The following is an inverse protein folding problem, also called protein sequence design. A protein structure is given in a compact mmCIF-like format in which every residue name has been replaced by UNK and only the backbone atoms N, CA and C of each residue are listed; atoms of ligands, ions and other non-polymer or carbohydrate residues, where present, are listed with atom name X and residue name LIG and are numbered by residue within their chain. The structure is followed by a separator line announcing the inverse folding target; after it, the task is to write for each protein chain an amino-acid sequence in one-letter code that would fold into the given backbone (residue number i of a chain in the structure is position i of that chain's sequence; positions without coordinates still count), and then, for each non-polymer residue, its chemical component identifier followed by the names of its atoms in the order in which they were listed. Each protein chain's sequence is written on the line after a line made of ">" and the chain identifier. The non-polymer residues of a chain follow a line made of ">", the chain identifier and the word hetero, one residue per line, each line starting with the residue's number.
data_IF_916031577166
#
_entry.id   IF_916031577166
#
_cell.length_a   1.000
_cell.length_b   1.000
_cell.length_c   1.000
_cell.angle_alpha   90.00
_cell.angle_beta   90.00
_cell.angle_gamma   90.00
#
_symmetry.space_group_name_H-M   'P 1'
#
loop_
_entity.id
_entity.type
_entity.pdbx_description
1 polymer ?
#
# COMPACT_ATOMS: atom_id res chain seq x y z
N UNK A 1 -12.17 -15.46 11.33
CA UNK A 1 -12.90 -16.68 11.45
C UNK A 1 -12.46 -16.78 13.14
N UNK A 2 -11.41 -16.73 14.00
CA UNK A 2 -11.07 -16.85 14.91
C UNK A 2 -12.01 -16.12 16.31
N UNK A 3 -13.06 -14.72 15.94
CA UNK A 3 -13.64 -14.02 16.72
C UNK A 3 -15.50 -14.84 16.54
N UNK A 4 -15.41 -15.93 15.84
CA UNK A 4 -16.26 -16.94 16.12
C UNK A 4 -16.60 -17.37 17.29
N UNK A 5 -18.00 -17.41 17.83
CA UNK A 5 -18.37 -17.52 19.30
C UNK A 5 -18.09 -19.20 19.31
N UNK A 6 -17.78 -20.13 18.61
CA UNK A 6 -17.31 -21.13 18.89
C UNK A 6 -16.01 -21.33 18.98
N UNK A 7 -15.13 -20.74 18.80
CA UNK A 7 -13.81 -20.61 18.61
C UNK A 7 -13.25 -19.78 20.33
N UNK A 8 -14.11 -18.60 20.73
CA UNK A 8 -14.11 -18.08 22.05
C UNK A 8 -14.66 -19.14 23.02
N UNK A 9 -15.37 -19.48 22.58
CA UNK A 9 -15.77 -20.69 23.64
C UNK A 9 -14.69 -21.61 24.05
N UNK A 10 -13.93 -22.69 23.09
CA UNK A 10 -12.85 -23.09 22.60
C UNK A 10 -11.88 -22.58 23.64
N UNK A 11 -11.03 -21.24 23.65
CA UNK A 11 -10.30 -20.96 23.87
C UNK A 11 -10.10 -21.09 25.62
N UNK A 12 -11.62 -20.56 25.97
CA UNK A 12 -12.09 -20.70 27.29
C UNK A 12 -12.17 -21.93 27.90
N UNK A 13 -12.46 -22.81 27.34
CA UNK A 13 -12.32 -24.25 27.49
C UNK A 13 -11.25 -24.53 27.85
N UNK A 14 -10.24 -24.31 27.61
CA UNK A 14 -8.33 -24.87 27.12
C UNK A 14 -7.93 -23.64 28.38
N UNK A 15 -8.40 -22.68 28.72
CA UNK A 15 -7.86 -22.11 29.61
C UNK A 15 -8.43 -22.70 30.96
N UNK A 16 -9.58 -23.14 30.94
CA UNK A 16 -10.41 -23.76 32.09
C UNK A 16 -9.64 -25.13 32.58
N UNK A 17 -9.54 -25.85 31.23
CA UNK A 17 -8.62 -27.55 31.51
C UNK A 17 -7.22 -26.94 32.07
N UNK A 18 -6.47 -25.56 32.08
CA UNK A 18 -5.28 -25.82 32.28
C UNK A 18 -4.64 -26.38 30.96
N UNK A 19 -4.72 -26.21 29.82
CA UNK A 19 -4.24 -26.87 29.06
C UNK A 19 -2.58 -26.44 28.48
N UNK A 20 -1.70 -27.50 28.25
CA UNK A 20 -0.59 -26.33 27.37
C UNK A 20 -0.74 -25.79 26.00
N UNK A 21 -1.52 -26.27 25.56
CA UNK A 21 -1.55 -25.81 24.38
C UNK A 21 -2.34 -23.96 24.54
N UNK A 22 -3.05 -24.03 25.80
CA UNK A 22 -3.95 -22.40 26.13
C UNK A 22 -2.66 -21.49 25.68
N UNK A 23 -1.62 -21.61 26.35
CA UNK A 23 -0.82 -20.02 26.26
C UNK A 23 -0.63 -20.03 24.89
N UNK A 24 0.21 -20.59 23.75
CA UNK A 24 0.61 -20.46 22.81
C UNK A 24 -0.88 -20.11 21.83
N UNK A 25 -2.24 -20.66 22.01
CA UNK A 25 -2.97 -20.15 21.29
C UNK A 25 -3.75 -19.42 21.52
N UNK A 26 -3.63 -18.57 23.10
CA UNK A 26 -3.78 -17.27 23.55
C UNK A 26 -2.71 -16.02 22.99
N UNK A 27 -0.95 -16.61 22.83
CA UNK A 27 -0.22 -15.59 22.13
C UNK A 27 -1.04 -14.97 20.44
N UNK A 28 -0.71 -16.29 19.93
CA UNK A 28 -1.22 -16.21 18.59
C UNK A 28 -2.14 -15.44 18.06
N UNK A 29 -3.46 -15.57 19.48
CA UNK A 29 -4.65 -14.59 18.85
C UNK A 29 -4.66 -13.31 19.41
N UNK A 30 -3.72 -13.06 20.22
CA UNK A 30 -3.50 -11.21 20.57
C UNK A 30 -2.81 -10.88 19.49
N UNK A 31 -1.77 -12.06 18.92
CA UNK A 31 -0.88 -11.22 17.14
C UNK A 31 -1.62 -11.02 16.47
N UNK A 32 -2.44 -12.27 16.27
CA UNK A 32 -3.48 -11.54 14.94
C UNK A 32 -4.59 -10.75 15.16
N UNK A 33 -4.80 -10.39 16.78
CA UNK A 33 -5.85 -9.11 16.59
C UNK A 33 -5.25 -7.92 16.75
N UNK A 34 -3.90 -7.88 17.13
CA UNK A 34 -3.13 -6.50 16.66
C UNK A 34 -2.43 -6.43 15.57
N UNK A 35 -2.25 -7.25 14.75
CA UNK A 35 -1.87 -7.31 13.32
C UNK A 35 -3.19 -7.00 12.33
N UNK A 36 -4.18 -7.66 12.63
CA UNK A 36 -6.23 -7.12 12.61
C UNK A 36 -5.95 -5.24 12.45
N UNK A 37 -6.05 -5.12 13.49
CA UNK A 37 -6.33 -3.77 13.52
C UNK A 37 -5.07 -2.75 13.05
N UNK A 38 -4.00 -3.29 12.95
CA UNK A 38 -2.77 -2.73 12.01
C UNK A 38 -3.25 -2.65 10.73
N UNK A 39 -3.92 -3.33 9.85
CA UNK A 39 -3.86 -3.81 8.32
C UNK A 39 -5.12 -2.98 8.50
N UNK A 40 -6.42 -2.97 9.41
CA UNK A 40 -7.58 -2.37 9.21
C UNK A 40 -7.19 -0.85 8.87
N UNK A 41 -6.15 -0.28 9.91
CA UNK A 41 -6.10 0.96 10.34
C UNK A 41 -4.99 1.63 9.15
N UNK A 42 -4.23 0.86 8.28
CA UNK A 42 -3.69 1.13 6.93
C UNK A 42 -4.32 1.01 6.28
N UNK A 43 -5.03 -0.06 5.83
CA UNK A 43 -6.56 -0.02 4.77
C UNK A 43 -6.86 1.24 4.58
N UNK A 44 -7.44 1.77 5.37
CA UNK A 44 -8.62 2.97 5.85
C UNK A 44 -7.43 4.26 5.60
N UNK A 45 -6.42 4.58 5.56
CA UNK A 45 -5.25 5.75 5.38
C UNK A 45 -4.88 5.15 3.61
N UNK A 46 -4.99 4.10 3.11
CA UNK A 46 -4.19 4.37 1.91
C UNK A 46 -5.25 3.28 1.02
N UNK A 47 -6.56 3.28 1.06
CA UNK A 47 -7.67 2.95 0.62
C UNK A 47 -7.89 4.61 -0.43
N UNK A 48 -7.66 5.88 0.11
CA UNK A 48 -8.11 7.26 -0.97
C UNK A 48 -6.63 7.39 -2.12
N UNK A 49 -5.47 6.64 -1.71
CA UNK A 49 -4.46 6.77 -2.36
C UNK A 49 -4.35 5.44 -3.74
N UNK A 50 -5.69 4.23 -3.51
CA UNK A 50 -5.63 3.78 -4.73
C UNK A 50 -6.01 4.29 -5.72
N UNK A 51 -6.88 4.75 -6.45
CA UNK A 51 -6.95 5.78 -7.74
C UNK A 51 -5.70 6.47 -7.99
N UNK A 52 -5.01 7.31 -7.37
CA UNK A 52 -3.81 8.12 -8.15
C UNK A 52 -3.09 7.16 -8.29
N UNK A 53 -2.70 5.57 -7.75
CA UNK A 53 -2.22 4.98 -7.99
C UNK A 53 -2.54 4.02 -9.24
N UNK A 54 -3.79 3.90 -9.11
CA UNK A 54 -4.44 3.78 -10.67
C UNK A 54 -4.31 4.32 -11.85
N UNK A 55 -4.14 5.70 -11.61
CA UNK A 55 -4.11 6.27 -12.72
C UNK A 55 -2.37 6.51 -12.95
N UNK A 56 -1.50 6.44 -12.28
CA UNK A 56 -0.01 6.19 -12.43
C UNK A 56 0.48 4.93 -12.91
N UNK A 57 -0.03 3.85 -12.42
CA UNK A 57 0.68 2.74 -12.86
C UNK A 57 0.28 2.31 -14.43
N UNK A 58 1.11 2.19 -15.35
CA UNK A 58 1.15 1.39 -16.48
C UNK A 58 0.20 0.22 -16.76
N UNK A 59 0.05 -0.65 -15.37
CA UNK A 59 -0.83 -2.00 -15.56
C UNK A 59 -2.29 -2.24 -15.42
N UNK A 60 -2.82 -0.73 -14.68
CA UNK A 60 -4.18 -0.47 -14.42
C UNK A 60 -4.68 0.00 -15.33
N UNK A 61 -6.07 -0.34 -15.49
CA UNK A 61 -7.55 0.13 -16.49
C UNK A 61 -7.59 1.59 -16.86
N UNK A 62 -7.08 2.21 -15.33
CA UNK A 62 -7.16 3.65 -15.49
C UNK A 62 -6.09 4.45 -15.36
N UNK A 63 -5.01 4.08 -16.38
CA UNK A 63 -3.45 4.64 -16.51
C UNK A 63 -3.34 5.47 -17.38
N UNK A 64 -3.26 7.08 -17.12
CA UNK A 64 -2.85 8.25 -17.88
C UNK A 64 -1.11 7.98 -17.52
N UNK A 65 -1.40 8.91 -19.35
CA UNK A 65 -0.37 9.13 -19.90
C UNK A 65 1.08 9.62 -18.96
N UNK A 66 2.07 9.72 -18.91
CA UNK A 66 3.06 10.67 -18.19
C UNK A 66 2.78 11.83 -18.32
N UNK A 67 2.91 12.58 -19.50
CA UNK A 67 2.59 14.01 -19.76
C UNK A 67 1.24 14.35 -19.21
N UNK A 68 -0.09 13.64 -19.16
CA UNK A 68 -1.15 14.38 -18.69
C UNK A 68 -1.02 14.18 -17.09
N UNK A 69 -0.48 13.17 -16.85
CA UNK A 69 -0.05 13.37 -14.89
C UNK A 69 0.64 14.10 -14.42
N UNK A 70 1.35 15.16 -15.54
CA UNK A 70 2.09 16.20 -15.06
C UNK A 70 1.15 17.47 -15.28
N UNK A 71 0.51 17.80 -16.30
CA UNK A 71 -0.61 18.47 -16.08
C UNK A 71 -1.40 18.89 -15.41
N UNK A 72 -2.06 17.71 -14.93
CA UNK A 72 -3.06 17.41 -14.08
C UNK A 72 -2.80 17.36 -12.34
N UNK A 73 -1.15 18.05 -12.48
CA UNK A 73 -0.72 17.73 -10.71
C UNK A 73 -0.88 16.44 -9.88
N UNK A 74 -0.81 15.17 -10.72
CA UNK A 74 -1.12 14.20 -9.64
C UNK A 74 0.03 13.67 -8.90
N UNK A 75 1.35 14.06 -8.81
CA UNK A 75 2.24 13.91 -8.43
C UNK A 75 2.60 15.00 -6.85
N UNK A 76 1.49 16.27 -7.34
CA UNK A 76 1.34 17.27 -5.89
C UNK A 76 0.24 16.51 -5.55
N UNK A 77 -0.58 15.89 -5.34
CA UNK A 77 -1.80 15.10 -4.82
C UNK A 77 -1.61 13.82 -4.44
N UNK A 78 -0.81 13.46 -4.95
CA UNK A 78 0.09 11.97 -4.42
C UNK A 78 0.65 12.47 -2.97
N UNK A 79 1.79 13.32 -3.60
CA UNK A 79 2.74 13.65 -1.74
C UNK A 79 1.52 14.24 -0.64
N UNK A 80 0.47 15.03 -0.88
CA UNK A 80 0.21 15.35 0.20
C UNK A 80 -0.93 14.32 0.77
N UNK A 81 -1.14 13.38 0.00
CA UNK A 81 -1.92 12.60 0.16
C UNK A 81 -0.89 11.67 1.18
N UNK A 82 0.40 11.29 0.72
CA UNK A 82 1.15 10.39 1.83
C UNK A 82 1.94 11.64 2.88
N UNK A 83 2.12 12.52 2.72
CA UNK A 83 1.91 13.23 3.82
C UNK A 83 0.97 13.05 5.26
N UNK A 84 -0.21 12.92 4.36
CA UNK A 84 -1.40 13.02 5.24
C UNK A 84 -1.25 11.53 6.08
N UNK A 85 -1.11 10.65 5.08
CA UNK A 85 -0.58 9.41 5.54
C UNK A 85 0.21 9.00 6.67
N UNK A 86 1.13 9.78 6.35
CA UNK A 86 2.58 9.70 7.33
C UNK A 86 2.14 10.46 8.92
N UNK A 87 1.45 11.22 8.47
CA UNK A 87 1.13 12.57 9.56
C UNK A 87 0.39 11.71 10.47
N UNK A 88 -0.74 10.73 10.18
CA UNK A 88 -2.35 10.79 10.72
C UNK A 88 -2.14 8.85 11.03
N UNK A 89 -1.07 8.57 10.20
CA UNK A 89 -1.29 6.70 10.38
C UNK A 89 -0.32 6.00 11.33
N UNK A 90 -0.30 5.91 12.72
CA UNK A 90 1.18 5.64 13.16
C UNK A 90 1.77 4.29 12.72
N UNK A 91 0.78 3.39 12.62
CA UNK A 91 1.03 1.97 11.90
C UNK A 91 1.74 2.42 10.80
N UNK A 92 1.42 2.94 9.85
CA UNK A 92 2.19 3.13 8.41
C UNK A 92 3.35 4.03 8.73
N UNK A 93 3.41 4.90 9.50
CA UNK A 93 4.35 5.91 9.57
C UNK A 93 6.00 5.76 10.37
N UNK A 94 6.45 4.55 9.54
CA UNK A 94 7.77 4.14 9.61
C UNK A 94 8.61 4.56 8.56
N UNK A 95 10.09 4.98 8.69
CA UNK A 95 10.62 5.03 7.47
C UNK A 95 10.84 4.08 6.74
N UNK A 96 11.42 2.92 7.18
CA UNK A 96 10.91 1.91 6.35
C UNK A 96 9.77 1.43 5.24
N UNK A 97 8.69 1.61 5.87
CA UNK A 97 7.56 1.41 5.05
C UNK A 97 7.30 2.67 3.82
N UNK A 98 7.59 3.55 4.54
CA UNK A 98 7.66 4.86 3.37
C UNK A 98 8.33 5.07 2.07
N UNK A 99 9.59 4.32 2.78
CA UNK A 99 10.70 4.23 1.96
C UNK A 99 10.58 3.42 0.76
N UNK A 100 9.87 2.54 1.14
CA UNK A 100 9.60 0.99 0.33
C UNK A 100 8.27 1.58 -0.76
N UNK A 101 7.32 2.49 -0.23
CA UNK A 101 6.15 2.61 -0.90
C UNK A 101 6.42 3.60 -1.90
N UNK A 102 7.68 4.78 -1.44
CA UNK A 102 7.86 5.47 -2.42
C UNK A 102 8.79 4.52 -4.10
N UNK A 103 9.55 3.77 -3.17
CA UNK A 103 10.07 3.24 -4.48
C UNK A 103 9.22 2.42 -5.42
N UNK A 104 8.04 1.70 -5.11
CA UNK A 104 7.12 1.15 -5.16
C UNK A 104 6.52 2.23 -6.60
N UNK A 105 6.03 3.70 -6.17
CA UNK A 105 5.76 4.60 -7.00
C UNK A 105 6.49 4.75 -7.63
N UNK A 106 7.78 5.18 -7.55
CA UNK A 106 9.29 5.65 -8.71
C UNK A 106 9.52 4.24 -10.04
N UNK A 107 8.88 2.98 -9.50
CA UNK A 107 8.96 2.16 -10.34
C UNK A 107 7.62 1.99 -11.01
N UNK A 108 6.57 2.00 -10.87
CA UNK A 108 5.72 2.52 -12.12
C UNK A 108 5.98 3.83 -13.13
N UNK A 109 6.54 4.74 -11.98
CA UNK A 109 7.08 6.31 -12.93
C UNK A 109 8.26 5.92 -14.03
N UNK A 110 8.67 5.29 -13.26
CA UNK A 110 10.06 4.59 -14.75
C UNK A 110 9.36 4.00 -16.07
N UNK A 111 8.41 2.64 -15.41
CA UNK A 111 7.94 2.09 -16.50
C UNK A 111 6.55 2.83 -17.20
N UNK A 112 6.22 3.94 -16.61
CA UNK A 112 5.21 5.01 -17.29
C UNK A 112 6.13 5.61 -18.34
N UNK A 113 7.75 6.09 -18.40
CA UNK A 113 8.39 7.39 -19.00
C UNK A 113 8.45 6.37 -19.84
N UNK A 114 8.83 5.00 -19.49
CA UNK A 114 9.68 4.01 -20.92
C UNK A 114 8.69 3.66 -21.83
N UNK A 115 6.91 3.84 -21.40
CA UNK A 115 6.23 3.75 -22.74
C UNK A 115 5.92 5.15 -23.32
N UNK A 116 6.60 6.07 -22.35
CA UNK A 116 6.33 7.68 -23.69
C UNK A 116 7.65 8.14 -24.36
N UNK A 117 8.67 7.05 -23.79
CA UNK A 117 9.82 7.50 -24.57
C UNK A 117 10.33 6.84 -25.65
N UNK A 118 9.84 6.74 -27.20
CA UNK A 118 10.49 6.33 -28.42
C UNK A 118 11.89 6.37 -28.30
N UNK A 119 12.64 5.20 -27.38
CA UNK A 119 14.28 5.42 -27.21
C UNK A 119 15.02 5.63 -28.69
N UNK A 120 14.23 5.27 -30.47
CA UNK A 120 15.21 5.48 -31.62
C UNK A 120 14.60 6.42 -32.01
N UNK A 121 13.38 7.37 -31.30
CA UNK A 121 13.60 8.77 -31.84
C UNK A 121 14.31 10.04 -31.15
N UNK A 122 14.42 9.76 -30.20
CA UNK A 122 15.53 10.35 -28.74
C UNK A 122 16.90 10.78 -29.66
N UNK A 123 17.20 9.46 -30.69
CA UNK A 123 18.98 9.78 -30.76
C UNK A 123 18.87 9.75 -32.54
N UNK A 124 17.27 10.67 -32.93
CA UNK A 124 17.67 10.94 -34.30
C UNK A 124 17.92 12.17 -34.20
N UNK A 125 19.40 12.48 -34.83
CA UNK A 125 19.14 14.55 -34.52
C UNK A 125 18.11 14.95 -35.42
N UNK A 126 18.17 16.15 -34.75
CA UNK A 126 16.61 17.31 -35.11
C UNK A 126 17.13 17.78 -36.23
N UNK A 127 15.83 16.72 -37.12
CA UNK A 127 16.23 16.82 -38.62
C UNK A 127 15.08 18.05 -39.34
N UNK A 128 15.53 19.31 -38.35
CA UNK A 128 14.81 20.52 -38.90
C UNK A 128 15.10 21.53 -39.61
N UNK A 129 14.74 21.37 -41.56
CA UNK A 129 15.13 22.15 -42.35
C UNK A 129 14.24 23.12 -42.38
#
# INVERSE_FOLDING_TARGET
>A
QLCKPFIAKATVMLKFAQSNAYPAFHALSFELHDALVEASEISRFLAPLAEVFDEISPRSSNHIALHDLVEQRAFRKLFHLLYTVWTTCDKFATTARMVHFISLIVNDVIDNAREAINVPDVFQPDTEE
#
